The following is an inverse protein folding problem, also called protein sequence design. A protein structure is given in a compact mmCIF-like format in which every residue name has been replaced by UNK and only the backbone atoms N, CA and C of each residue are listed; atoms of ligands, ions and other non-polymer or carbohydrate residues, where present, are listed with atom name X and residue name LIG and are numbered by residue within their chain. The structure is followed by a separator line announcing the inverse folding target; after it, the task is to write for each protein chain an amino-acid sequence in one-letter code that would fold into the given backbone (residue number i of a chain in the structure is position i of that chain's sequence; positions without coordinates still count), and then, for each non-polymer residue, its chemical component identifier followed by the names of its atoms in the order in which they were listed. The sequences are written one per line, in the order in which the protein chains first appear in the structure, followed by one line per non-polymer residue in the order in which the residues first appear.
data_IF_141781695768
#
_entry.id   IF_141781695768
#
_cell.length_a   1.000
_cell.length_b   1.000
_cell.length_c   1.000
_cell.angle_alpha   90.00
_cell.angle_beta   90.00
_cell.angle_gamma   90.00
#
_symmetry.space_group_name_H-M   'P 1'
#
loop_
_entity.id
_entity.type
_entity.pdbx_description
1 polymer ?
#
# COMPACT_ATOMS: atom_id res chain seq x y z
N UNK A 1 34.45 -14.08 -32.33
CA UNK A 1 33.49 -13.73 -32.64
C UNK A 1 33.33 -12.68 -31.15
N UNK A 2 32.89 -12.04 -30.86
CA UNK A 2 32.74 -11.13 -29.50
C UNK A 2 31.52 -10.92 -29.23
N UNK A 3 30.69 -11.49 -28.39
CA UNK A 3 29.25 -11.30 -27.87
C UNK A 3 29.54 -10.53 -26.60
N UNK A 4 28.60 -9.52 -25.96
CA UNK A 4 28.37 -8.66 -25.32
C UNK A 4 26.99 -8.57 -24.71
N UNK A 5 26.81 -9.10 -23.46
CA UNK A 5 25.01 -8.57 -22.75
C UNK A 5 25.34 -7.52 -22.08
N UNK A 6 24.27 -6.73 -22.16
CA UNK A 6 23.24 -6.11 -21.27
C UNK A 6 21.96 -6.28 -20.63
N UNK A 7 22.27 -5.85 -19.33
CA UNK A 7 20.66 -5.73 -19.09
C UNK A 7 20.62 -4.18 -18.73
N UNK A 8 18.77 -4.29 -19.05
CA UNK A 8 18.37 -2.95 -18.42
C UNK A 8 16.42 -3.45 -17.52
N UNK A 9 16.84 -2.41 -16.75
CA UNK A 9 15.84 -2.27 -15.44
C UNK A 9 14.76 -1.96 -16.17
N UNK A 10 13.85 -2.25 -16.20
CA UNK A 10 12.70 -1.23 -16.33
C UNK A 10 11.60 -1.16 -15.48
N UNK A 11 11.65 0.73 -15.09
CA UNK A 11 11.20 1.05 -13.24
C UNK A 11 9.72 1.46 -14.09
N UNK A 12 9.07 1.11 -12.93
CA UNK A 12 7.08 1.64 -12.89
C UNK A 12 6.89 2.20 -11.67
N UNK A 13 6.64 3.51 -11.68
CA UNK A 13 6.56 4.12 -10.66
C UNK A 13 4.89 3.43 -9.85
N UNK A 14 5.13 3.48 -8.58
CA UNK A 14 3.49 2.82 -7.85
C UNK A 14 2.41 3.74 -8.61
N UNK A 15 1.52 2.74 -8.90
CA UNK A 15 -0.28 3.35 -8.72
C UNK A 15 -1.20 2.31 -7.92
N UNK A 16 -2.08 3.31 -7.64
CA UNK A 16 -2.85 2.45 -6.69
C UNK A 16 -4.60 2.23 -7.72
N UNK A 17 -4.89 0.79 -7.25
CA UNK A 17 -5.63 0.30 -8.11
C UNK A 17 -7.33 0.99 -7.55
N UNK A 18 -7.43 1.30 -8.57
CA UNK A 18 -9.28 1.61 -8.19
C UNK A 18 -10.53 0.21 -7.83
N UNK A 19 -9.74 -0.29 -8.40
CA UNK A 19 -10.32 -2.07 -8.05
C UNK A 19 -9.55 -2.92 -7.94
N UNK A 20 -8.96 -2.87 -6.30
CA UNK A 20 -9.72 -3.56 -5.60
C UNK A 20 -9.56 -2.99 -3.81
N UNK A 21 -8.96 -1.43 -4.03
CA UNK A 21 -9.03 -0.58 -3.00
C UNK A 21 -10.11 -0.14 -2.54
N UNK A 22 -10.61 -0.18 -1.13
CA UNK A 22 -11.36 0.22 -0.56
C UNK A 22 -11.60 1.95 -0.86
N UNK A 23 -12.92 2.39 -1.02
CA UNK A 23 -13.19 3.65 -0.86
C UNK A 23 -14.13 4.18 0.66
N UNK A 24 -14.35 5.11 0.03
CA UNK A 24 -15.12 5.73 1.81
C UNK A 24 -15.81 4.52 2.25
N UNK A 25 -15.78 4.59 3.51
CA UNK A 25 -16.95 3.98 4.31
C UNK A 25 -17.28 4.60 5.68
N UNK A 26 -18.23 4.04 6.00
CA UNK A 26 -19.14 5.04 7.51
C UNK A 26 -19.70 3.61 7.92
N UNK A 27 -19.02 3.81 9.30
CA UNK A 27 -19.38 3.02 10.31
C UNK A 27 -19.62 2.97 11.42
N UNK A 28 -20.07 2.19 11.96
CA UNK A 28 -20.90 2.81 13.33
C UNK A 28 -19.90 2.84 14.80
N UNK A 29 -19.73 3.74 15.85
CA UNK A 29 -18.74 3.62 16.74
C UNK A 29 -18.48 2.03 17.63
N UNK A 30 -17.66 1.86 17.73
CA UNK A 30 -17.23 0.69 17.94
C UNK A 30 -17.69 -0.80 16.99
N UNK A 31 -18.27 -0.67 15.68
CA UNK A 31 -17.91 -1.46 14.88
C UNK A 31 -16.75 -1.89 14.42
N UNK A 32 -16.43 -3.04 13.98
CA UNK A 32 -14.93 -3.17 13.02
C UNK A 32 -15.06 -2.79 11.93
N UNK A 33 -14.06 -2.23 11.08
CA UNK A 33 -13.83 -1.99 9.81
C UNK A 33 -12.84 -2.60 9.00
N UNK A 34 -12.62 -2.68 8.19
CA UNK A 34 -11.40 -3.67 7.18
C UNK A 34 -11.00 -3.03 6.35
N UNK A 35 -10.23 -1.88 5.89
CA UNK A 35 -9.60 -1.29 4.70
C UNK A 35 -8.75 -2.00 4.07
N UNK A 36 -8.66 -1.97 2.43
CA UNK A 36 -7.81 -2.59 1.46
C UNK A 36 -7.41 -1.26 0.79
N UNK A 37 -6.35 -2.01 0.63
CA UNK A 37 -5.24 -1.03 -0.58
C UNK A 37 -4.69 -1.82 -1.58
N UNK A 38 -4.60 -1.39 -2.96
CA UNK A 38 -3.67 -2.45 -3.80
C UNK A 38 -2.88 -1.27 -4.40
N UNK A 39 -1.53 -1.55 -4.75
CA UNK A 39 -0.78 -0.93 -5.73
C UNK A 39 0.24 -2.06 -6.55
N UNK A 40 0.28 -1.54 -7.51
CA UNK A 40 1.43 -1.82 -8.84
C UNK A 40 2.19 -1.26 -9.18
N UNK A 41 3.38 -1.65 -9.33
CA UNK A 41 4.45 -0.73 -10.03
C UNK A 41 6.10 -1.50 -10.26
N UNK A 42 6.95 -1.47 -10.96
CA UNK A 42 7.63 -2.39 -10.43
C UNK A 42 9.28 -1.38 -10.17
N UNK A 43 10.09 -1.52 -8.89
CA UNK A 43 9.92 -2.75 -7.62
C UNK A 43 8.76 -2.91 -7.21
N UNK A 44 7.64 -3.94 -7.00
CA UNK A 44 6.60 -4.04 -5.73
C UNK A 44 6.61 -2.91 -5.29
N UNK A 45 5.45 -1.92 -5.07
CA UNK A 45 5.36 -0.96 -3.96
C UNK A 45 5.30 -1.57 -2.79
N UNK A 46 5.64 -0.94 -1.79
CA UNK A 46 5.20 -0.98 -0.30
C UNK A 46 4.38 -0.02 0.36
N UNK A 47 3.23 -0.71 0.98
CA UNK A 47 1.73 -0.19 1.15
C UNK A 47 1.88 0.31 2.59
N UNK A 48 1.76 1.65 3.20
CA UNK A 48 1.59 2.02 4.43
C UNK A 48 0.35 2.63 4.77
N UNK A 49 -0.41 2.62 5.85
CA UNK A 49 -1.27 3.45 6.12
C UNK A 49 -0.95 4.46 6.65
N UNK A 50 -2.02 5.71 7.30
CA UNK A 50 -1.73 7.10 7.62
C UNK A 50 -3.09 7.72 7.94
N UNK A 51 -3.66 8.42 8.90
CA UNK A 51 -4.47 9.07 9.19
C UNK A 51 -4.07 10.76 8.05
N UNK A 52 -5.30 10.94 7.75
CA UNK A 52 -5.11 12.28 6.81
C UNK A 52 -4.13 13.30 8.14
N UNK A 53 -3.67 14.11 7.73
CA UNK A 53 -2.04 14.67 8.14
C UNK A 53 -0.71 14.22 8.04
N UNK A 54 -0.95 12.77 8.01
CA UNK A 54 0.09 12.27 8.23
C UNK A 54 0.03 11.63 9.38
N UNK A 55 -0.58 11.61 10.44
CA UNK A 55 -0.54 11.53 11.38
C UNK A 55 -0.80 9.94 11.74
N UNK A 56 -0.10 8.95 12.94
CA UNK A 56 -0.28 7.74 12.92
C UNK A 56 -1.55 7.40 13.10
N UNK A 57 -2.29 5.75 12.91
CA UNK A 57 -3.39 5.94 12.76
C UNK A 57 -3.16 4.65 14.35
N UNK A 58 -3.90 5.46 15.16
CA UNK A 58 -4.21 5.03 16.70
C UNK A 58 -4.36 3.74 16.92
N UNK A 59 -3.82 2.60 17.36
CA UNK A 59 -4.10 1.14 17.58
C UNK A 59 -4.54 0.95 19.14
N UNK A 60 -6.05 1.18 19.51
CA UNK A 60 -6.40 0.38 21.11
C UNK A 60 -5.45 -0.29 21.78
N UNK A 61 -4.13 -0.87 21.29
CA UNK A 61 -3.74 -1.85 21.81
C UNK A 61 -1.80 -1.68 21.23
N UNK A 62 -1.74 -0.66 20.45
CA UNK A 62 -0.09 -0.02 20.86
C UNK A 62 0.92 -0.74 19.36
N UNK A 63 0.24 -1.07 18.63
CA UNK A 63 0.71 -1.29 17.42
C UNK A 63 0.53 -0.18 16.54
N UNK A 64 1.55 0.33 16.11
CA UNK A 64 1.61 1.45 15.03
C UNK A 64 0.91 0.72 13.46
N UNK A 65 0.29 1.30 13.06
CA UNK A 65 -0.19 1.05 11.64
C UNK A 65 0.40 0.30 10.77
N UNK A 66 -0.35 -1.10 10.83
CA UNK A 66 0.36 -1.71 10.49
C UNK A 66 0.40 -2.20 8.79
N UNK A 67 2.14 -2.40 8.85
CA UNK A 67 2.52 -2.47 7.28
C UNK A 67 2.00 -4.08 6.77
N UNK A 68 1.29 -4.23 5.98
CA UNK A 68 1.08 -5.40 5.20
C UNK A 68 1.68 -5.46 3.90
N UNK A 69 2.50 -6.15 3.80
CA UNK A 69 3.16 -6.60 2.29
C UNK A 69 2.48 -8.06 2.37
N UNK A 70 1.91 -7.52 1.12
CA UNK A 70 1.06 -9.05 0.13
C UNK A 70 1.85 -9.63 -0.46
#
# INVERSE_FOLDING_TARGET
MKSQVGYLDVVVPPDILDYPTSTDMIVREGSNVSMRCAATGSPEPTIVWRREGGEAISLRNGKEGMKFQY
#
